data_IF_075383540077
#
_entry.id   IF_075383540077
#
_cell.length_a   1.000
_cell.length_b   1.000
_cell.length_c   1.000
_cell.angle_alpha   90.00
_cell.angle_beta   90.00
_cell.angle_gamma   90.00
#
_symmetry.space_group_name_H-M   'P 1'
#
loop_
_entity.id
_entity.type
_entity.pdbx_description
1 polymer ?
#
# COMPACT_ATOMS: atom_id res chain seq x y z
N UNK A 1 -48.20 -38.51 32.91
CA UNK A 1 -47.40 -38.93 31.12
C UNK A 1 -46.95 -37.13 31.05
N UNK A 2 -45.43 -37.25 31.18
CA UNK A 2 -44.76 -35.92 31.34
C UNK A 2 -43.83 -35.71 30.18
N UNK A 3 -44.50 -34.72 29.38
CA UNK A 3 -43.44 -34.38 28.17
C UNK A 3 -42.20 -33.19 28.60
N UNK A 4 -41.35 -34.18 28.18
CA UNK A 4 -39.94 -33.17 28.24
C UNK A 4 -39.11 -32.44 27.55
N UNK A 5 -39.78 -31.24 27.32
CA UNK A 5 -39.17 -30.60 26.21
C UNK A 5 -37.68 -30.38 26.56
N UNK A 6 -36.93 -30.74 25.55
CA UNK A 6 -35.77 -30.44 25.24
C UNK A 6 -35.43 -29.03 24.62
N UNK A 7 -34.67 -27.86 25.56
CA UNK A 7 -34.02 -26.91 24.83
C UNK A 7 -33.22 -26.98 24.11
N UNK A 8 -33.33 -27.35 22.71
CA UNK A 8 -31.90 -26.73 22.10
C UNK A 8 -31.04 -26.18 21.50
N UNK A 9 -30.09 -25.31 22.61
CA UNK A 9 -29.27 -23.76 22.82
C UNK A 9 -28.51 -24.12 21.28
N UNK A 10 -28.73 -23.62 19.86
CA UNK A 10 -28.21 -23.33 19.05
C UNK A 10 -26.98 -21.99 19.24
N UNK A 11 -25.84 -22.98 19.54
CA UNK A 11 -24.50 -21.71 19.37
C UNK A 11 -24.12 -21.37 18.29
N UNK A 12 -24.41 -20.40 17.74
CA UNK A 12 -24.37 -19.23 16.83
C UNK A 12 -22.62 -18.67 17.11
N UNK A 13 -21.91 -19.33 16.25
CA UNK A 13 -20.65 -19.31 16.25
C UNK A 13 -20.19 -18.00 14.73
N UNK A 14 -19.99 -16.72 16.19
CA UNK A 14 -19.73 -15.62 15.03
C UNK A 14 -18.44 -15.62 14.43
N UNK A 15 -17.82 -16.31 13.63
CA UNK A 15 -16.69 -15.90 13.34
C UNK A 15 -16.35 -14.34 12.67
N UNK A 16 -15.97 -13.85 13.81
CA UNK A 16 -15.90 -12.22 13.21
C UNK A 16 -14.38 -12.83 12.78
N UNK A 17 -14.48 -11.92 11.47
CA UNK A 17 -13.88 -11.76 10.02
C UNK A 17 -12.53 -10.66 11.09
N UNK A 18 -12.02 -11.07 11.91
CA UNK A 18 -10.33 -10.75 12.18
C UNK A 18 -9.27 -9.90 10.68
N UNK A 19 -9.66 -11.32 10.09
CA UNK A 19 -8.62 -10.72 8.94
C UNK A 19 -8.47 -9.46 7.83
N UNK A 20 -9.65 -8.60 7.89
CA UNK A 20 -9.99 -7.78 7.01
C UNK A 20 -8.94 -6.61 7.91
N UNK A 21 -8.89 -6.56 8.90
CA UNK A 21 -8.02 -4.87 9.53
C UNK A 21 -6.59 -4.60 9.33
N UNK A 22 -5.92 -6.24 9.08
CA UNK A 22 -4.52 -6.11 9.26
C UNK A 22 -4.30 -6.11 7.58
N UNK A 23 -5.28 -6.17 6.84
CA UNK A 23 -5.10 -6.19 5.21
C UNK A 23 -4.56 -4.91 4.52
N UNK A 24 -5.74 -3.57 5.43
CA UNK A 24 -5.25 -2.29 4.81
C UNK A 24 -4.10 -1.27 6.13
N UNK A 25 -3.00 -1.85 6.49
CA UNK A 25 -1.89 -1.48 6.95
C UNK A 25 -0.93 -1.09 6.27
N UNK A 26 0.30 -0.27 6.38
CA UNK A 26 1.44 -0.43 5.75
C UNK A 26 2.08 -0.17 6.91
N UNK A 27 3.37 -1.30 6.47
CA UNK A 27 4.23 -1.34 8.18
C UNK A 27 5.31 -0.26 7.32
N UNK A 28 5.67 0.72 8.70
CA UNK A 28 7.05 1.17 8.25
C UNK A 28 7.67 1.17 9.23
N UNK A 29 9.25 0.71 8.75
CA UNK A 29 10.08 0.12 9.76
C UNK A 29 11.52 1.35 9.38
N UNK A 30 11.56 1.60 10.92
CA UNK A 30 12.46 2.86 10.96
C UNK A 30 13.66 1.89 10.93
N UNK A 31 13.96 1.18 11.75
CA UNK A 31 14.94 -0.10 11.93
C UNK A 31 14.72 -1.43 11.62
N UNK A 32 15.08 -2.47 10.99
CA UNK A 32 15.17 -4.02 10.99
C UNK A 32 14.32 -4.24 12.99
N UNK A 33 14.72 -3.74 13.99
CA UNK A 33 14.08 -3.95 14.71
C UNK A 33 13.40 -2.85 15.53
N UNK A 34 12.77 -1.77 14.93
CA UNK A 34 12.25 -1.10 15.38
C UNK A 34 10.74 -0.36 13.73
N UNK A 35 9.46 -0.61 14.34
CA UNK A 35 8.04 -0.53 13.04
C UNK A 35 7.17 0.12 13.81
N UNK A 36 6.39 0.85 13.38
CA UNK A 36 5.01 0.86 13.35
C UNK A 36 3.77 0.10 12.49
N UNK A 37 3.02 0.67 12.10
CA UNK A 37 1.98 0.34 11.43
C UNK A 37 1.09 1.62 11.02
N UNK A 38 0.55 1.99 10.19
CA UNK A 38 -0.52 3.44 9.49
C UNK A 38 -1.47 2.52 8.67
N UNK A 39 -2.38 2.82 8.87
CA UNK A 39 -3.89 2.18 8.02
C UNK A 39 -3.94 3.40 7.34
N UNK A 40 -4.38 2.80 5.75
CA UNK A 40 -5.19 3.49 5.08
C UNK A 40 -6.22 5.05 5.78
N UNK A 41 -6.56 5.19 6.29
CA UNK A 41 -7.02 6.22 7.03
C UNK A 41 -6.69 7.02 7.53
N UNK A 42 -5.26 6.87 8.19
CA UNK A 42 -4.36 7.33 8.61
C UNK A 42 -3.63 7.85 8.23
N UNK A 43 -3.27 7.27 6.84
CA UNK A 43 -2.43 8.20 5.72
C UNK A 43 -3.11 9.23 4.82
N UNK A 44 -4.60 8.77 4.54
CA UNK A 44 -5.75 10.09 4.07
C UNK A 44 -5.68 11.32 4.83
N UNK A 45 -5.58 10.87 6.27
CA UNK A 45 -5.99 12.26 7.36
C UNK A 45 -4.29 12.68 7.60
N UNK A 46 -3.11 12.26 7.04
CA UNK A 46 -1.95 12.81 7.69
C UNK A 46 -1.54 13.17 6.54
N UNK A 47 -1.59 13.38 5.36
CA UNK A 47 -0.81 13.56 4.66
C UNK A 47 -1.52 13.95 2.99
N UNK A 48 -1.43 14.91 2.06
CA UNK A 48 -2.06 15.61 1.12
C UNK A 48 -2.48 14.07 0.38
N UNK A 49 -3.33 14.17 -0.48
CA UNK A 49 -4.43 13.61 -1.72
C UNK A 49 -3.38 14.06 -2.64
N UNK A 50 -2.79 12.98 -3.07
CA UNK A 50 -2.76 12.90 -4.67
C UNK A 50 -3.32 12.09 -5.70
N UNK A 51 -3.67 12.85 -6.88
CA UNK A 51 -4.28 11.79 -8.17
C UNK A 51 -4.03 12.22 -9.37
N UNK A 52 -3.75 10.86 -10.36
CA UNK A 52 -3.39 11.30 -11.28
C UNK A 52 -3.86 10.38 -12.25
N UNK A 53 -4.10 10.24 -13.56
CA UNK A 53 -4.60 9.39 -14.71
C UNK A 53 -3.37 8.97 -15.13
N UNK A 54 -3.10 7.46 -15.22
CA UNK A 54 -2.48 6.62 -16.07
C UNK A 54 -2.74 5.34 -16.97
N UNK A 55 -2.34 4.66 -17.78
CA UNK A 55 -2.30 3.97 -18.38
C UNK A 55 -0.94 2.72 -17.72
N UNK A 56 -1.61 2.00 -17.29
CA UNK A 56 -0.27 0.94 -16.85
C UNK A 56 0.23 0.03 -17.86
N UNK A 57 1.38 -0.33 -18.06
CA UNK A 57 1.61 -1.56 -18.78
C UNK A 57 0.93 -2.52 -18.77
N UNK A 58 0.44 -3.28 -17.89
CA UNK A 58 0.16 -4.54 -17.88
C UNK A 58 -1.74 -3.99 -17.93
N UNK A 59 -2.27 -2.85 -17.76
CA UNK A 59 -3.72 -2.77 -17.98
C UNK A 59 -3.90 -2.00 -19.12
N UNK A 60 -5.42 -2.48 -19.83
CA UNK A 60 -5.84 -2.40 -20.98
C UNK A 60 -6.23 -1.08 -21.53
N UNK A 61 -7.01 -0.13 -20.05
CA UNK A 61 -6.95 0.73 -20.12
C UNK A 61 -6.72 1.83 -19.12
N UNK A 62 -6.42 3.22 -19.13
CA UNK A 62 -6.23 4.43 -18.05
C UNK A 62 -6.68 4.18 -16.85
N UNK A 63 -6.29 4.33 -15.98
CA UNK A 63 -7.28 4.39 -14.59
C UNK A 63 -6.52 5.93 -13.73
N UNK A 64 -8.18 6.41 -13.01
CA UNK A 64 -7.75 7.36 -12.04
C UNK A 64 -6.82 6.83 -10.77
N UNK A 65 -5.63 6.78 -10.66
CA UNK A 65 -5.58 6.21 -8.78
C UNK A 65 -5.35 7.67 -8.46
N UNK A 66 -5.30 7.00 -7.08
CA UNK A 66 -5.23 7.94 -5.91
C UNK A 66 -4.74 7.55 -4.44
N UNK A 67 -3.60 8.15 -3.68
CA UNK A 67 -2.25 7.99 -3.38
C UNK A 67 -2.02 9.19 -2.59
N UNK A 68 -0.85 9.03 -1.57
CA UNK A 68 0.14 9.78 -1.03
C UNK A 68 0.96 9.68 -2.09
N UNK A 69 1.60 11.08 -1.87
CA UNK A 69 3.57 11.08 -2.78
C UNK A 69 4.33 10.52 -1.95
N UNK A 70 5.06 9.66 -2.19
CA UNK A 70 6.02 8.90 -1.59
C UNK A 70 7.16 9.86 -0.70
N UNK A 71 7.36 10.59 -1.43
CA UNK A 71 8.01 12.48 -0.40
C UNK A 71 7.32 12.49 0.85
N UNK A 72 6.32 12.34 0.99
CA UNK A 72 5.29 12.57 2.45
C UNK A 72 5.65 11.97 2.95
N UNK A 73 5.86 10.66 2.54
CA UNK A 73 6.29 9.43 3.94
C UNK A 73 7.47 9.67 4.52
N UNK A 74 8.47 10.16 3.53
CA UNK A 74 10.13 10.65 3.83
C UNK A 74 9.89 11.13 5.49
N UNK A 75 8.42 11.97 6.34
CA UNK A 75 8.60 12.29 7.29
C UNK A 75 8.32 11.18 8.45
N UNK A 76 7.41 10.67 8.08
CA UNK A 76 7.43 9.51 8.79
C UNK A 76 8.43 8.47 9.58
N UNK A 77 10.09 8.98 8.60
CA UNK A 77 11.07 8.23 9.01
C UNK A 77 11.96 9.28 9.48
N UNK A 78 11.60 10.62 10.21
CA UNK A 78 12.06 11.74 11.16
C UNK A 78 12.64 11.13 12.37
N UNK A 79 13.73 11.84 12.76
CA UNK A 79 14.86 12.48 12.12
C UNK A 79 15.55 11.89 11.66
N UNK A 80 15.55 10.70 10.80
CA UNK A 80 16.34 10.22 9.65
C UNK A 80 16.40 10.84 8.40
N UNK A 81 17.12 10.86 7.52
CA UNK A 81 17.03 11.07 6.20
C UNK A 81 17.82 10.38 5.47
N UNK A 82 16.55 9.45 5.26
CA UNK A 82 16.62 8.08 4.08
C UNK A 82 17.33 8.86 2.71
N UNK A 83 18.37 8.18 2.18
CA UNK A 83 18.39 8.31 0.78
C UNK A 83 17.70 7.21 -0.27
N UNK A 84 17.39 5.76 0.36
CA UNK A 84 16.84 5.13 -0.37
C UNK A 84 15.83 4.51 0.44
N UNK A 85 14.68 4.42 -0.11
CA UNK A 85 13.20 3.93 0.30
C UNK A 85 13.18 2.67 -0.31
N UNK A 86 12.66 1.20 0.86
CA UNK A 86 12.86 -0.09 0.61
C UNK A 86 10.88 -0.16 0.83
N UNK A 87 10.77 -0.96 -0.33
CA UNK A 87 8.78 -1.53 -0.34
C UNK A 87 9.31 -3.21 -0.75
N UNK A 88 8.39 -3.47 0.21
CA UNK A 88 8.45 -5.14 0.15
C UNK A 88 6.76 -5.32 -0.04
N UNK A 89 6.47 -6.06 -0.56
CA UNK A 89 4.89 -6.77 -1.20
C UNK A 89 5.09 -7.99 -0.29
N UNK A 90 3.17 -8.42 -0.13
CA UNK A 90 2.87 -9.58 0.27
C UNK A 90 3.76 -10.82 -0.18
N UNK A 91 4.02 -10.72 -1.44
CA UNK A 91 4.94 -11.88 -2.18
C UNK A 91 6.08 -11.87 -2.07
N UNK A 92 6.63 -11.21 -0.81
CA UNK A 92 7.91 -10.89 -0.80
C UNK A 92 8.76 -10.55 -1.76
N UNK A 93 8.37 -9.74 -2.79
CA UNK A 93 8.86 -8.89 -4.08
C UNK A 93 9.29 -7.74 -3.42
N UNK A 94 10.30 -6.88 -3.62
CA UNK A 94 11.17 -5.59 -3.23
C UNK A 94 11.36 -4.90 -4.09
N UNK A 95 11.63 -3.90 -3.94
CA UNK A 95 12.05 -3.03 -4.59
C UNK A 95 12.32 -1.75 -4.03
N UNK A 96 13.64 -0.50 -4.48
CA UNK A 96 14.09 0.15 -4.07
C UNK A 96 14.06 1.72 -4.53
N UNK A 97 13.50 2.82 -4.17
CA UNK A 97 13.37 3.78 -4.76
C UNK A 97 14.40 4.96 -4.26
N UNK A 98 15.36 5.77 -5.11
CA UNK A 98 16.47 6.79 -4.71
C UNK A 98 15.70 7.86 -4.23
N UNK A 99 15.82 8.84 -3.04
CA UNK A 99 14.94 10.28 -2.97
C UNK A 99 15.08 11.27 -3.39
N UNK A 100 15.73 10.90 -4.61
CA UNK A 100 16.33 11.72 -6.09
C UNK A 100 14.20 11.82 -6.96
N UNK A 101 14.54 10.33 -7.43
CA UNK A 101 13.44 9.69 -7.74
C UNK A 101 12.28 10.45 -7.24
N UNK A 102 12.00 10.28 -5.89
CA UNK A 102 10.72 10.68 -5.48
C UNK A 102 10.43 12.36 -5.74
N UNK A 103 11.70 13.11 -5.23
CA UNK A 103 11.99 14.41 -5.92
C UNK A 103 11.42 14.66 -7.56
N UNK A 104 11.65 13.99 -8.42
CA UNK A 104 11.72 14.47 -9.60
C UNK A 104 10.40 13.88 -10.13
N UNK A 105 9.91 12.63 -9.91
CA UNK A 105 9.22 12.14 -10.63
C UNK A 105 7.84 11.90 -9.87
N UNK A 106 7.76 11.77 -8.49
CA UNK A 106 6.27 12.16 -7.22
C UNK A 106 6.06 11.02 -7.78
N UNK A 107 6.10 9.79 -7.31
CA UNK A 107 5.72 8.48 -7.34
C UNK A 107 4.58 8.33 -6.24
N UNK A 108 3.59 8.14 -5.76
CA UNK A 108 2.47 7.66 -5.18
C UNK A 108 2.51 5.98 -4.64
N UNK A 109 2.24 6.60 -3.53
CA UNK A 109 1.52 5.11 -2.98
C UNK A 109 -0.03 5.12 -3.22
N UNK A 110 -0.17 4.90 -4.18
CA UNK A 110 -1.79 4.46 -4.61
C UNK A 110 -2.49 3.56 -3.53
N UNK A 111 -3.59 3.94 -3.23
CA UNK A 111 -4.87 3.16 -1.84
C UNK A 111 -6.38 3.56 -3.13
N UNK A 112 -5.95 4.09 -3.85
CA UNK A 112 -7.86 3.64 -4.72
C UNK A 112 -7.15 3.95 -6.09
N UNK A 113 -8.47 3.40 -6.93
CA UNK A 113 -8.49 3.04 -8.47
C UNK A 113 -10.03 3.97 -8.94
N UNK A 114 -10.39 4.69 -9.57
CA UNK A 114 -11.67 5.37 -9.48
C UNK A 114 -12.41 5.59 -9.00
N UNK A 115 -12.00 6.10 -7.60
CA UNK A 115 -12.51 6.25 -6.42
C UNK A 115 -12.70 5.16 -5.25
N UNK A 116 -12.89 4.05 -5.70
CA UNK A 116 -12.99 2.60 -5.42
C UNK A 116 -11.50 2.22 -4.18
N UNK A 117 -11.82 1.91 -3.19
CA UNK A 117 -10.33 1.11 -2.61
C UNK A 117 -9.90 0.07 -3.32
N UNK A 118 -8.36 -0.37 -2.92
CA UNK A 118 -7.84 -1.34 -3.77
C UNK A 118 -7.90 -1.90 -3.32
N UNK A 119 -8.72 -3.17 -3.52
CA UNK A 119 -8.98 -4.57 -2.87
C UNK A 119 -7.40 -5.76 -3.39
N UNK A 120 -7.20 -6.57 -2.45
CA UNK A 120 -5.79 -7.36 -2.80
C UNK A 120 -5.53 -8.44 -3.67
N UNK A 121 -7.09 -8.59 -3.84
CA UNK A 121 -7.48 -9.55 -5.29
C UNK A 121 -6.81 -8.45 -6.96
N UNK A 122 -7.54 -7.06 -6.59
CA UNK A 122 -6.64 -5.78 -7.69
C UNK A 122 -5.38 -5.31 -7.46
N UNK A 123 -4.60 -6.14 -7.14
CA UNK A 123 -3.41 -5.65 -6.63
C UNK A 123 -3.31 -4.65 -5.32
N UNK A 124 -4.05 -4.47 -4.80
CA UNK A 124 -4.16 -3.64 -3.32
C UNK A 124 -2.98 -4.16 -2.16
N UNK A 125 -3.54 -3.83 -0.87
CA UNK A 125 -4.47 -2.50 -0.79
C UNK A 125 -3.59 -1.17 -1.37
N UNK A 126 -2.16 -1.54 -1.64
CA UNK A 126 -1.19 -0.09 -1.59
C UNK A 126 -0.29 -0.61 -2.57
N UNK A 127 -0.47 0.41 -3.63
CA UNK A 127 0.40 0.31 -4.98
C UNK A 127 1.61 1.57 -5.42
N UNK A 128 2.54 0.98 -5.32
CA UNK A 128 3.71 2.80 -5.69
C UNK A 128 3.71 2.78 -7.63
N UNK A 129 3.26 3.73 -7.87
CA UNK A 129 2.86 3.69 -9.10
C UNK A 129 3.39 5.17 -9.80
N UNK A 130 4.45 5.46 -10.87
CA UNK A 130 4.67 7.22 -11.29
C UNK A 130 3.25 6.91 -12.59
N UNK A 131 3.66 8.24 -12.49
CA UNK A 131 2.45 8.66 -13.64
C UNK A 131 2.98 8.69 -14.95
N UNK A 132 3.30 7.46 -15.36
CA UNK A 132 3.52 7.53 -17.25
C UNK A 132 3.03 8.20 -18.15
N UNK A 133 1.88 9.03 -18.29
CA UNK A 133 1.53 9.78 -19.10
C UNK A 133 2.14 11.15 -18.81
N UNK A 134 2.35 11.61 -17.50
CA UNK A 134 3.03 12.47 -17.15
C UNK A 134 4.61 12.97 -17.72
N UNK A 135 5.39 11.74 -17.44
CA UNK A 135 6.77 10.94 -17.52
C UNK A 135 6.44 10.26 -18.36
N UNK A 136 6.74 9.64 -19.64
CA UNK A 136 6.37 8.78 -20.65
C UNK A 136 7.65 8.11 -20.74
N UNK A 137 8.86 9.03 -20.83
CA UNK A 137 10.22 8.07 -21.01
C UNK A 137 10.83 6.93 -19.11
N UNK A 138 10.01 7.04 -18.26
CA UNK A 138 9.86 5.97 -17.23
C UNK A 138 8.79 4.73 -17.77
N UNK A 139 8.34 4.60 -18.91
CA UNK A 139 7.66 3.85 -19.55
C UNK A 139 8.46 2.70 -19.74
N UNK A 140 9.53 2.01 -19.10
CA UNK A 140 10.68 1.07 -19.51
C UNK A 140 10.73 0.02 -18.35
N UNK A 141 11.34 -1.17 -18.24
CA UNK A 141 11.44 -2.22 -17.23
C UNK A 141 11.86 -1.66 -16.23
N UNK A 142 12.88 -1.07 -16.10
CA UNK A 142 13.79 -0.35 -15.41
C UNK A 142 12.65 0.29 -14.13
N UNK A 143 11.70 0.90 -14.12
CA UNK A 143 10.71 1.88 -13.73
C UNK A 143 9.33 0.87 -13.57
N UNK A 144 8.87 -0.11 -14.42
CA UNK A 144 8.13 -1.25 -14.06
C UNK A 144 8.33 -1.90 -12.56
N UNK A 145 9.95 -2.32 -12.53
CA UNK A 145 10.23 -3.08 -11.65
C UNK A 145 10.05 -1.92 -10.42
N UNK A 146 10.12 -1.15 -10.26
CA UNK A 146 9.86 0.09 -9.49
C UNK A 146 8.44 0.12 -8.85
N UNK A 147 7.07 -0.40 -9.97
CA UNK A 147 6.17 -0.17 -9.23
C UNK A 147 5.50 -1.20 -9.26
N UNK A 148 5.98 -1.10 -7.80
CA UNK A 148 5.31 -1.98 -7.06
C UNK A 148 3.78 -2.87 -6.54
N UNK A 149 3.42 -3.66 -6.56
CA UNK A 149 1.67 -4.14 -5.92
C UNK A 149 1.75 -4.90 -4.83
N UNK A 150 0.59 -4.68 -3.65
CA UNK A 150 0.46 -5.60 -2.84
C UNK A 150 1.38 -5.03 -1.80
N UNK A 151 1.59 -3.61 -1.40
CA UNK A 151 2.85 -3.23 -0.40
C UNK A 151 2.08 -3.58 1.10
N UNK A 152 2.77 -3.98 2.16
CA UNK A 152 3.08 -4.34 2.54
C UNK A 152 3.56 -3.11 4.04
N UNK A 153 4.97 -2.97 3.30
CA UNK A 153 6.21 -2.28 4.10
C UNK A 153 6.92 -1.39 3.47
N UNK A 154 7.31 -0.69 4.13
CA UNK A 154 8.25 0.41 3.65
C UNK A 154 9.37 0.65 4.99
N UNK A 155 10.56 0.72 4.26
CA UNK A 155 11.88 0.90 5.36
C UNK A 155 12.53 1.80 4.68
N UNK A 156 13.44 1.88 5.49
CA UNK A 156 14.73 3.06 5.30
C UNK A 156 16.26 1.54 5.68
N UNK A 157 16.22 0.90 5.61
CA UNK A 157 16.88 -0.41 5.74
C UNK A 157 16.45 -1.68 4.89
N UNK A 158 17.91 -1.95 4.36
CA UNK A 158 17.39 -3.58 4.06
C UNK A 158 17.40 -4.55 4.95
N UNK A 159 16.19 -4.94 5.29
CA UNK A 159 16.49 -5.97 6.44
C UNK A 159 15.97 -7.41 5.64
N UNK A 160 16.75 -8.53 6.08
CA UNK A 160 17.19 -9.92 5.80
C UNK A 160 15.97 -10.30 6.46
#
# INVERSE_FOLDING_TARGET
MKLRTSVVWLLFCTFANVNSALANRLKVALSCEHSTTISRQELMNQFPVTSFTTQLPWDAEPAKFSGVKVSDLTALFAPQKPKILYFSALNEFRASIEVNDLVEYQPIIAYSINGDAISIRKRGPFMLLYDLDKFPHLNVPEYHNKMIWQINEVSIEECE
#
